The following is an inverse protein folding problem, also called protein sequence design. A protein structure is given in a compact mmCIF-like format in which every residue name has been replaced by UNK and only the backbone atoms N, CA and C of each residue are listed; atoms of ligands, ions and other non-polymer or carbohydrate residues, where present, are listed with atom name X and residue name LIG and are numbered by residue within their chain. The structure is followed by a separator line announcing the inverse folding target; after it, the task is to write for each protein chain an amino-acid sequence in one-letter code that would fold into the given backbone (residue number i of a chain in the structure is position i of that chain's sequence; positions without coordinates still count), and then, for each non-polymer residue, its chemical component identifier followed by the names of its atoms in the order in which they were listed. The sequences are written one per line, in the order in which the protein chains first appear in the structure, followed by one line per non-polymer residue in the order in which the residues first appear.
data_IF_932262930577
#
_entry.id   IF_932262930577
#
_cell.length_a   1.000
_cell.length_b   1.000
_cell.length_c   1.000
_cell.angle_alpha   90.00
_cell.angle_beta   90.00
_cell.angle_gamma   90.00
#
_symmetry.space_group_name_H-M   'P 1'
#
loop_
_entity.id
_entity.type
_entity.pdbx_description
1 polymer ?
#
# COMPACT_ATOMS: atom_id res chain seq x y z
N UNK A 1 53.61 -18.46 1.46
CA UNK A 1 53.58 -18.55 3.16
C UNK A 1 53.59 -16.95 3.12
N UNK A 2 53.25 -16.28 3.84
CA UNK A 2 53.25 -15.18 4.96
C UNK A 2 51.89 -14.84 4.87
N UNK A 3 51.28 -15.19 5.88
CA UNK A 3 49.91 -14.32 6.98
C UNK A 3 50.38 -13.01 7.39
N UNK A 4 49.38 -12.37 7.59
CA UNK A 4 49.03 -11.33 8.06
C UNK A 4 47.27 -11.14 8.85
N UNK A 5 46.81 -11.49 9.32
CA UNK A 5 46.45 -11.28 10.77
C UNK A 5 46.64 -9.64 11.10
N UNK A 6 45.23 -9.40 10.73
CA UNK A 6 44.33 -9.58 12.32
C UNK A 6 44.49 -8.62 13.40
N UNK A 7 43.57 -8.18 14.06
CA UNK A 7 43.62 -7.04 15.36
C UNK A 7 43.56 -5.90 15.28
N UNK A 8 42.44 -4.99 15.62
CA UNK A 8 41.21 -4.71 16.73
C UNK A 8 41.73 -3.16 17.26
N UNK A 9 40.93 -2.57 17.72
CA UNK A 9 40.75 -1.69 18.85
C UNK A 9 40.34 -0.19 19.06
N UNK A 10 39.25 -0.18 18.75
CA UNK A 10 38.08 1.04 20.11
C UNK A 10 39.00 2.49 20.23
N UNK A 11 37.94 3.52 19.76
CA UNK A 11 37.43 4.64 20.58
C UNK A 11 38.48 5.82 21.30
N UNK A 12 38.42 6.81 21.63
CA UNK A 12 38.55 8.18 22.44
C UNK A 12 37.52 8.84 22.16
N UNK A 13 37.12 8.95 23.44
CA UNK A 13 36.02 9.60 23.84
C UNK A 13 36.84 10.93 24.89
N UNK A 14 36.70 12.36 24.74
CA UNK A 14 36.99 13.14 25.47
C UNK A 14 36.34 14.27 25.50
N UNK A 15 35.46 13.94 26.16
CA UNK A 15 35.01 15.21 26.90
C UNK A 15 36.02 16.29 27.41
N UNK A 16 35.76 17.85 27.26
CA UNK A 16 37.07 18.25 28.01
C UNK A 16 36.35 19.34 28.75
N UNK A 17 35.88 19.36 29.94
CA UNK A 17 35.04 20.72 30.34
C UNK A 17 36.23 21.47 31.70
N UNK A 18 36.26 22.66 31.28
CA UNK A 18 37.29 23.67 31.90
C UNK A 18 36.86 24.76 32.19
N UNK A 19 35.87 25.64 33.04
CA UNK A 19 35.03 26.70 33.23
C UNK A 19 36.07 27.51 33.97
N UNK A 20 35.34 28.70 33.56
CA UNK A 20 35.28 30.22 34.17
C UNK A 20 36.86 31.23 34.29
N UNK A 21 36.72 32.52 33.15
CA UNK A 21 37.88 33.39 33.33
C UNK A 21 37.25 34.19 32.50
N UNK A 22 36.37 35.83 33.13
CA UNK A 22 35.70 37.02 33.02
C UNK A 22 36.26 37.80 32.10
N UNK A 23 35.94 38.40 31.27
CA UNK A 23 36.17 39.32 30.28
C UNK A 23 35.26 39.61 29.06
N UNK A 24 34.69 40.66 28.97
CA UNK A 24 33.66 41.18 28.00
C UNK A 24 33.97 41.74 26.55
N UNK A 25 33.70 41.40 25.77
CA UNK A 25 33.13 42.28 24.76
C UNK A 25 32.29 41.08 23.82
N UNK A 26 30.68 42.06 23.24
CA UNK A 26 29.54 41.87 21.95
C UNK A 26 29.62 40.72 20.90
N UNK A 27 28.53 40.13 21.49
CA UNK A 27 27.48 39.90 20.35
C UNK A 27 28.03 39.34 18.93
N UNK A 28 27.43 37.79 18.75
CA UNK A 28 26.77 37.13 17.67
C UNK A 28 26.11 35.84 18.03
N UNK A 29 24.61 36.51 18.50
CA UNK A 29 23.44 35.52 18.95
C UNK A 29 23.71 34.97 17.38
N UNK A 30 24.06 33.74 16.54
CA UNK A 30 23.71 33.27 15.81
C UNK A 30 22.27 32.55 16.18
N UNK A 31 21.13 32.72 15.14
CA UNK A 31 19.87 31.90 15.15
C UNK A 31 19.82 31.11 15.26
N UNK A 32 19.51 29.99 15.74
CA UNK A 32 19.05 28.58 14.86
C UNK A 32 17.90 28.90 14.55
N UNK A 33 17.42 28.64 13.33
CA UNK A 33 16.01 28.61 12.42
C UNK A 33 15.07 27.40 12.81
N UNK A 34 14.60 27.49 14.13
CA UNK A 34 13.71 26.27 14.17
C UNK A 34 13.22 26.24 13.34
N UNK A 35 12.81 26.17 12.07
CA UNK A 35 12.03 25.65 11.14
C UNK A 35 11.22 24.33 11.32
N UNK A 36 10.77 24.78 12.84
CA UNK A 36 9.42 23.45 12.66
C UNK A 36 8.07 24.22 12.03
N UNK A 37 8.50 22.94 10.70
CA UNK A 37 7.49 22.76 9.64
C UNK A 37 6.19 22.33 10.80
N UNK A 38 5.35 23.24 10.59
CA UNK A 38 3.97 23.00 11.36
C UNK A 38 3.83 22.08 10.22
N UNK A 39 3.28 21.31 10.67
CA UNK A 39 2.81 20.07 10.47
C UNK A 39 0.93 20.49 10.11
N UNK A 40 0.85 21.30 8.84
CA UNK A 40 -0.44 21.72 8.19
C UNK A 40 -1.16 20.56 8.56
N UNK A 41 -2.08 20.33 8.70
CA UNK A 41 -3.28 19.32 8.66
C UNK A 41 -2.87 19.34 7.19
N UNK A 42 -2.83 17.84 6.81
CA UNK A 42 -3.01 17.45 6.08
C UNK A 42 -4.87 17.72 4.97
N UNK A 43 -4.91 18.27 4.74
CA UNK A 43 -5.88 18.62 3.63
C UNK A 43 -6.11 17.53 2.81
N UNK A 44 -6.85 16.44 3.04
CA UNK A 44 -6.70 15.14 2.43
C UNK A 44 -6.80 15.32 1.01
N UNK A 45 -5.35 15.49 0.20
CA UNK A 45 -5.68 15.55 -1.28
C UNK A 45 -6.18 14.86 -2.47
N UNK A 46 -6.61 15.22 -3.43
CA UNK A 46 -7.61 13.93 -4.05
C UNK A 46 -6.97 12.69 -4.47
N UNK A 47 -5.49 12.98 -4.20
CA UNK A 47 -4.50 11.77 -4.34
C UNK A 47 -4.89 10.75 -3.25
N UNK A 48 -4.93 11.33 -2.07
CA UNK A 48 -5.24 10.32 -1.51
C UNK A 48 -6.47 9.68 -1.48
N UNK A 49 -7.46 10.64 -1.27
CA UNK A 49 -8.91 10.25 -1.66
C UNK A 49 -9.49 8.87 -2.57
N UNK A 50 -8.54 9.17 -4.02
CA UNK A 50 -8.60 8.22 -5.01
C UNK A 50 -8.18 7.09 -4.40
N UNK A 51 -7.14 7.42 -3.92
CA UNK A 51 -6.21 6.17 -3.46
C UNK A 51 -7.16 5.01 -1.82
N UNK A 52 -7.96 5.68 -1.36
CA UNK A 52 -8.75 5.19 -0.25
C UNK A 52 -10.17 4.42 -1.25
N UNK A 53 -10.53 5.41 -2.02
CA UNK A 53 -11.50 4.62 -3.27
C UNK A 53 -11.24 3.65 -3.67
N UNK A 54 -10.72 3.60 -4.68
CA UNK A 54 -9.47 2.39 -4.67
C UNK A 54 -9.45 1.23 -4.12
N UNK A 55 -9.07 0.80 -2.64
CA UNK A 55 -9.12 0.41 -2.06
C UNK A 55 -10.31 -0.04 -1.32
N UNK A 56 -11.24 0.82 -1.26
CA UNK A 56 -12.44 0.73 -0.63
C UNK A 56 -12.95 -0.23 -1.46
N UNK A 57 -13.08 0.37 -2.79
CA UNK A 57 -13.77 -0.59 -3.78
C UNK A 57 -12.86 -2.10 -3.74
N UNK A 58 -11.95 -2.19 -3.70
CA UNK A 58 -11.33 -3.52 -3.44
C UNK A 58 -11.55 -4.58 -2.05
N UNK A 59 -12.38 -3.48 -1.17
CA UNK A 59 -12.79 -4.62 -0.30
C UNK A 59 -13.95 -4.67 -0.24
N UNK A 60 -14.94 -4.01 -0.74
CA UNK A 60 -16.32 -4.30 -1.65
C UNK A 60 -16.24 -5.38 -2.55
N UNK A 61 -15.65 -5.45 -2.99
CA UNK A 61 -15.43 -6.93 -4.32
C UNK A 61 -15.30 -7.97 -3.49
N UNK A 62 -14.14 -8.12 -2.60
CA UNK A 62 -13.96 -8.73 -1.49
C UNK A 62 -15.32 -9.35 -0.68
N UNK A 63 -15.86 -8.28 -0.50
CA UNK A 63 -17.02 -8.60 0.62
C UNK A 63 -18.56 -9.53 -0.20
N UNK A 64 -18.17 -9.00 -1.40
CA UNK A 64 -19.35 -9.48 -2.28
C UNK A 64 -18.70 -11.10 -2.63
N UNK A 65 -17.58 -11.19 -2.79
CA UNK A 65 -17.05 -12.79 -3.43
C UNK A 65 -17.52 -13.58 -1.67
N UNK A 66 -17.52 -13.09 -0.83
CA UNK A 66 -17.59 -13.71 0.08
C UNK A 66 -19.08 -14.00 0.16
N UNK A 67 -19.72 -12.81 0.16
CA UNK A 67 -21.56 -12.99 -0.01
C UNK A 67 -21.68 -14.21 -0.68
N UNK A 68 -21.81 -14.04 -1.85
CA UNK A 68 -21.73 -15.03 -3.18
C UNK A 68 -21.29 -16.67 -2.62
N UNK A 69 -20.07 -16.71 -2.33
CA UNK A 69 -19.32 -17.93 -1.70
C UNK A 69 -20.17 -18.56 -0.58
N UNK A 70 -20.61 -17.58 0.63
CA UNK A 70 -20.72 -18.01 2.05
C UNK A 70 -21.98 -19.17 1.95
N UNK A 71 -22.78 -19.59 0.79
CA UNK A 71 -23.50 -20.83 1.08
C UNK A 71 -23.16 -21.71 0.51
N UNK A 72 -21.79 -21.52 0.07
CA UNK A 72 -21.06 -22.70 -0.53
C UNK A 72 -21.52 -23.66 -1.83
N UNK A 73 -22.39 -22.75 -2.79
CA UNK A 73 -22.72 -23.24 -4.05
C UNK A 73 -22.06 -23.96 -4.69
N UNK A 74 -22.32 -24.88 -5.70
CA UNK A 74 -21.74 -25.86 -6.88
C UNK A 74 -21.20 -24.77 -7.50
N UNK A 75 -19.85 -25.66 -7.84
CA UNK A 75 -18.92 -24.38 -8.27
C UNK A 75 -18.84 -23.90 -9.86
N UNK A 76 -19.65 -24.75 -10.54
CA UNK A 76 -20.13 -23.42 -11.96
C UNK A 76 -21.00 -22.96 -11.70
N UNK A 77 -21.72 -22.89 -10.51
CA UNK A 77 -22.97 -21.92 -10.76
C UNK A 77 -22.46 -20.65 -9.74
N UNK A 78 -21.00 -20.88 -9.23
CA UNK A 78 -20.41 -19.71 -8.10
C UNK A 78 -19.81 -19.06 -9.14
N UNK A 79 -18.93 -19.94 -10.27
CA UNK A 79 -17.95 -19.09 -11.22
C UNK A 79 -19.20 -18.46 -11.63
N UNK A 80 -20.18 -18.80 -12.40
CA UNK A 80 -21.23 -17.72 -13.44
C UNK A 80 -21.40 -16.26 -12.34
N UNK A 81 -21.30 -16.91 -11.41
CA UNK A 81 -21.77 -15.61 -10.69
C UNK A 81 -21.31 -14.15 -10.09
N UNK A 82 -20.01 -14.96 -9.82
CA UNK A 82 -18.37 -14.22 -9.83
C UNK A 82 -17.54 -13.82 -10.84
N UNK A 83 -17.90 -14.09 -12.13
CA UNK A 83 -17.72 -13.57 -13.38
C UNK A 83 -18.32 -12.19 -13.58
N UNK A 84 -19.57 -12.87 -13.53
CA UNK A 84 -21.03 -11.32 -13.87
C UNK A 84 -20.12 -10.44 -12.81
N UNK A 85 -19.96 -10.57 -11.35
CA UNK A 85 -19.24 -9.62 -10.23
C UNK A 85 -18.26 -9.19 -11.13
N UNK A 86 -17.09 -9.90 -11.63
CA UNK A 86 -16.07 -9.57 -11.71
C UNK A 86 -16.03 -8.24 -12.97
N UNK A 87 -16.77 -8.72 -14.32
CA UNK A 87 -17.05 -7.93 -15.46
C UNK A 87 -17.26 -6.19 -14.59
N UNK A 88 -18.73 -6.02 -13.99
CA UNK A 88 -18.92 -5.20 -13.42
C UNK A 88 -18.02 -4.14 -12.69
N UNK A 89 -17.03 -4.49 -11.69
CA UNK A 89 -15.77 -4.79 -11.03
C UNK A 89 -15.08 -3.79 -12.07
N UNK A 90 -14.31 -4.67 -12.87
CA UNK A 90 -13.89 -4.05 -14.20
C UNK A 90 -14.00 -2.94 -14.00
N UNK A 91 -15.32 -2.86 -14.82
CA UNK A 91 -15.46 -1.19 -15.75
C UNK A 91 -15.38 -0.14 -14.59
N UNK A 92 -15.84 -0.49 -13.62
CA UNK A 92 -15.11 0.53 -12.06
C UNK A 92 -14.20 0.61 -12.13
N UNK A 93 -13.31 -0.09 -11.77
CA UNK A 93 -11.68 -0.16 -11.92
C UNK A 93 -11.00 0.47 -12.50
N UNK A 94 -11.12 0.09 -13.96
CA UNK A 94 -10.60 1.12 -15.11
C UNK A 94 -11.26 2.16 -15.41
N UNK A 95 -12.37 2.88 -14.87
CA UNK A 95 -12.84 3.97 -14.44
C UNK A 95 -11.85 4.66 -13.27
N UNK A 96 -11.42 4.18 -12.56
CA UNK A 96 -10.48 4.48 -11.46
C UNK A 96 -8.86 5.08 -11.82
N UNK A 97 -8.67 4.39 -12.89
CA UNK A 97 -7.34 3.79 -13.63
C UNK A 97 -7.10 5.62 -14.50
N UNK A 98 -8.47 5.65 -15.31
CA UNK A 98 -8.32 6.77 -16.41
C UNK A 98 -7.91 8.10 -15.02
N UNK A 99 -9.18 8.42 -14.27
CA UNK A 99 -8.71 9.02 -12.77
C UNK A 99 -7.09 9.41 -12.18
N UNK A 100 -6.58 8.36 -11.59
CA UNK A 100 -4.96 7.98 -11.28
C UNK A 100 -4.21 8.88 -12.27
N UNK A 101 -4.51 8.38 -13.87
CA UNK A 101 -3.21 8.73 -14.81
C UNK A 101 -3.73 10.61 -14.73
N UNK A 102 -5.03 10.81 -15.12
CA UNK A 102 -5.32 12.72 -14.92
C UNK A 102 -4.61 13.30 -14.08
N UNK A 103 -4.10 12.64 -12.54
CA UNK A 103 -3.50 12.75 -11.82
C UNK A 103 -1.98 12.99 -11.85
N UNK A 104 -1.50 12.46 -13.05
CA UNK A 104 -0.25 12.88 -13.34
C UNK A 104 0.12 14.68 -13.91
N UNK A 105 -1.20 14.76 -14.10
CA UNK A 105 -1.02 16.60 -14.75
C UNK A 105 -0.72 17.29 -13.04
N UNK A 106 -1.36 16.87 -11.64
CA UNK A 106 -0.77 17.65 -10.60
C UNK A 106 0.27 16.30 -10.06
N UNK A 107 1.56 16.06 -10.27
CA UNK A 107 3.01 15.33 -9.92
C UNK A 107 2.07 15.15 -8.28
N UNK A 108 2.04 16.37 -7.65
CA UNK A 108 2.45 16.02 -6.14
C UNK A 108 1.01 15.12 -5.61
N UNK A 109 0.14 15.10 -6.10
CA UNK A 109 -1.37 14.67 -5.98
C UNK A 109 -0.97 13.19 -6.63
N UNK A 110 -0.57 13.14 -7.36
CA UNK A 110 -0.63 11.75 -8.04
C UNK A 110 0.52 10.97 -7.22
N UNK A 111 2.25 11.38 -6.69
CA UNK A 111 2.64 10.81 -6.10
C UNK A 111 1.99 10.57 -4.21
N UNK A 112 1.01 11.50 -4.45
CA UNK A 112 0.20 11.02 -2.87
C UNK A 112 -0.53 10.15 -3.08
N UNK A 113 -1.26 9.56 -4.18
CA UNK A 113 -2.00 8.51 -4.48
C UNK A 113 -0.74 7.27 -4.58
N UNK A 114 0.11 7.44 -5.19
CA UNK A 114 0.91 5.84 -5.17
C UNK A 114 1.49 5.75 -4.03
N UNK A 115 1.82 6.74 -3.17
CA UNK A 115 2.17 6.51 -1.54
C UNK A 115 1.49 5.96 -0.93
N UNK A 116 0.62 6.77 -0.99
CA UNK A 116 -0.87 5.97 -0.22
C UNK A 116 -1.08 4.40 -0.38
N UNK A 117 -1.47 4.56 -1.51
CA UNK A 117 -1.56 3.09 -2.42
C UNK A 117 -0.30 1.73 -2.05
N UNK A 118 0.71 2.50 -2.17
CA UNK A 118 1.58 1.61 -1.74
C UNK A 118 2.30 1.22 0.15
N UNK A 119 1.65 2.18 0.70
CA UNK A 119 2.02 1.92 2.05
C UNK A 119 0.40 0.98 2.49
N UNK A 120 -0.72 1.13 2.12
CA UNK A 120 -1.84 0.73 2.71
C UNK A 120 -2.36 -1.16 1.44
N UNK A 121 -2.07 -0.69 0.72
CA UNK A 121 -2.75 -1.86 -0.24
C UNK A 121 -2.09 -3.57 0.20
N UNK A 122 -1.24 -3.89 0.93
CA UNK A 122 -0.63 -4.83 1.27
C UNK A 122 -1.72 -5.98 2.77
N UNK A 123 -2.18 -4.59 3.41
CA UNK A 123 -2.93 -4.99 4.59
C UNK A 123 -4.34 -4.96 4.03
N UNK A 124 -4.53 -4.14 2.70
CA UNK A 124 -6.36 -4.92 2.52
C UNK A 124 -6.05 -6.29 1.85
N UNK A 125 -4.97 -6.75 0.83
CA UNK A 125 -4.69 -7.85 0.42
C UNK A 125 -4.73 -9.00 1.54
N UNK A 126 -3.97 -8.70 2.48
CA UNK A 126 -3.76 -9.47 3.72
C UNK A 126 -5.29 -9.78 4.55
N UNK A 127 -6.20 -8.77 4.14
CA UNK A 127 -7.60 -8.97 5.39
C UNK A 127 -8.49 -9.70 4.40
N UNK A 128 -8.25 -9.35 2.68
CA UNK A 128 -9.15 -10.58 1.55
C UNK A 128 -8.70 -11.94 1.85
N UNK A 129 -7.28 -12.35 2.26
CA UNK A 129 -7.03 -13.84 2.18
C UNK A 129 -7.56 -14.28 3.45
N UNK A 130 -8.08 -13.36 4.44
CA UNK A 130 -8.31 -13.41 6.10
C UNK A 130 -9.86 -14.07 5.67
N UNK A 131 -10.63 -13.07 4.92
CA UNK A 131 -11.89 -13.01 4.75
C UNK A 131 -12.27 -14.18 3.92
N UNK A 132 -11.64 -14.43 2.97
CA UNK A 132 -11.89 -15.53 2.08
C UNK A 132 -11.15 -16.57 2.54
N UNK A 133 -10.93 -16.77 3.44
CA UNK A 133 -9.96 -18.28 3.89
C UNK A 133 -10.97 -19.45 3.83
N UNK A 134 -11.75 -19.65 4.40
CA UNK A 134 -12.81 -20.32 4.87
C UNK A 134 -13.50 -20.87 3.53
N UNK A 135 -13.85 -19.71 2.55
CA UNK A 135 -14.33 -20.17 1.35
C UNK A 135 -13.33 -21.37 0.16
N UNK A 136 -11.79 -20.35 0.48
CA UNK A 136 -10.93 -20.84 -0.15
C UNK A 136 -10.70 -22.60 0.23
N UNK A 137 -10.95 -22.64 1.69
CA UNK A 137 -10.29 -24.16 2.18
C UNK A 137 -11.18 -24.92 1.68
N UNK A 138 -12.67 -24.71 1.31
CA UNK A 138 -13.49 -25.39 1.13
C UNK A 138 -13.83 -25.81 -0.55
N UNK A 139 -13.45 -24.89 -1.62
CA UNK A 139 -13.09 -25.46 -2.58
C UNK A 139 -12.06 -25.78 -2.87
N UNK A 140 -10.95 -25.84 -2.26
CA UNK A 140 -9.37 -26.67 -2.73
C UNK A 140 -9.38 -28.04 -2.18
N UNK A 141 -10.05 -27.94 -0.73
CA UNK A 141 -10.00 -29.46 -0.05
C UNK A 141 -11.06 -30.59 -0.33
N UNK A 142 -12.39 -29.90 -0.45
CA UNK A 142 -13.62 -30.82 -0.37
C UNK A 142 -14.07 -30.60 -1.52
N UNK A 143 -14.33 -29.55 -2.39
CA UNK A 143 -14.59 -30.26 -3.76
C UNK A 143 -13.54 -30.42 -4.49
N UNK A 144 -12.25 -29.69 -4.34
CA UNK A 144 -10.81 -29.69 -5.10
C UNK A 144 -11.18 -29.05 -6.50
N UNK A 145 -11.93 -28.13 -6.71
CA UNK A 145 -11.86 -27.10 -8.04
C UNK A 145 -10.67 -26.16 -7.63
N UNK A 146 -10.23 -26.19 -8.64
CA UNK A 146 -8.71 -25.24 -8.47
C UNK A 146 -8.89 -23.99 -9.45
N UNK A 147 -10.00 -24.32 -10.18
CA UNK A 147 -10.31 -23.26 -11.28
C UNK A 147 -11.09 -22.20 -10.58
N UNK A 148 -12.05 -22.55 -9.40
CA UNK A 148 -12.41 -21.36 -8.72
C UNK A 148 -12.00 -20.91 -7.45
N UNK A 149 -10.99 -21.69 -7.25
CA UNK A 149 -10.16 -21.15 -5.64
C UNK A 149 -9.39 -19.94 -6.69
N UNK A 150 -8.99 -20.34 -7.88
CA UNK A 150 -7.89 -19.12 -8.64
C UNK A 150 -8.81 -18.01 -8.78
N UNK A 151 -10.03 -18.28 -9.20
CA UNK A 151 -11.31 -17.02 -9.35
C UNK A 151 -11.44 -16.15 -8.38
N UNK A 152 -11.30 -17.09 -6.83
CA UNK A 152 -11.89 -16.12 -5.60
C UNK A 152 -10.36 -15.69 -5.23
N UNK A 153 -9.67 -16.52 -5.19
CA UNK A 153 -8.11 -15.94 -4.50
C UNK A 153 -7.39 -14.67 -5.54
N UNK A 154 -7.44 -14.68 -6.87
CA UNK A 154 -6.74 -14.04 -7.92
C UNK A 154 -7.05 -13.03 -8.24
N UNK A 155 -8.78 -13.32 -8.88
CA UNK A 155 -9.16 -12.12 -9.79
C UNK A 155 -9.82 -10.71 -8.76
N UNK A 156 -9.74 -10.49 -7.46
CA UNK A 156 -10.47 -9.48 -6.71
C UNK A 156 -8.52 -8.13 -6.36
N UNK A 157 -7.61 -9.46 -6.47
CA UNK A 157 -6.64 -8.06 -6.71
C UNK A 157 -5.84 -8.16 -8.19
N UNK A 158 -6.15 -8.94 -9.13
CA UNK A 158 -5.76 -8.50 -10.57
C UNK A 158 -7.02 -7.20 -10.61
N UNK A 159 -8.21 -6.90 -10.68
CA UNK A 159 -9.25 -5.60 -10.67
C UNK A 159 -8.40 -4.53 -9.85
N UNK A 160 -7.86 -4.68 -8.63
CA UNK A 160 -7.05 -4.01 -7.98
C UNK A 160 -5.98 -3.44 -8.57
N UNK A 161 -5.25 -3.98 -9.49
CA UNK A 161 -4.00 -3.77 -10.30
C UNK A 161 -4.35 -3.09 -11.93
N UNK A 162 -5.91 -3.82 -12.23
CA UNK A 162 -6.31 -2.49 -13.24
C UNK A 162 -5.98 -0.79 -13.09
N UNK A 163 -6.96 -1.12 -11.83
CA UNK A 163 -6.89 0.53 -10.65
C UNK A 163 -5.91 1.45 -11.39
N UNK A 164 -4.19 0.56 -11.41
CA UNK A 164 -3.58 1.65 -10.55
C UNK A 164 -2.19 1.38 -12.27
N UNK A 165 -2.83 0.49 -13.37
CA UNK A 165 -2.06 -0.07 -14.39
C UNK A 165 -1.73 1.26 -15.21
N UNK A 166 -0.53 1.46 -15.37
CA UNK A 166 0.07 2.43 -16.10
C UNK A 166 0.52 2.06 -17.35
N UNK A 167 -0.09 3.07 -18.34
CA UNK A 167 0.45 2.91 -20.01
C UNK A 167 2.12 2.67 -20.17
N UNK A 168 2.08 1.35 -20.65
CA UNK A 168 3.51 1.01 -21.26
C UNK A 168 3.22 2.81 -22.72
N UNK A 169 4.35 3.53 -22.34
CA UNK A 169 4.47 3.84 -23.75
C UNK A 169 5.31 3.39 -24.37
N UNK A 170 4.24 3.29 -26.08
CA UNK A 170 4.76 2.44 -26.58
C UNK A 170 5.65 3.29 -27.80
#
# INVERSE_FOLDING_TARGET
MKMALLIVVLVAFSMVFIACGNEKKTEASTPIPADQTAVKPETVGEGILLAKEILGVFDEIVARVNELSKKKPEAEVLKSRLENLFVEYKAKMEGYNVKDLALKADVRQWRACNRYLGENRGGHVFQKDTVLTEVLKHYNLQVGDREIVNVIGKTPVKLLDIAVQQMEEK
#
